data_IF_019958738302
#
_entry.id   IF_019958738302
#
_cell.length_a   1.000
_cell.length_b   1.000
_cell.length_c   1.000
_cell.angle_alpha   90.00
_cell.angle_beta   90.00
_cell.angle_gamma   90.00
#
_symmetry.space_group_name_H-M   'P 1'
#
loop_
_entity.id
_entity.type
_entity.pdbx_description
1 polymer ?
#
# COMPACT_ATOMS: atom_id res chain seq x y z
N UNK A 1 -0.41 4.71 -6.39
CA UNK A 1 -1.42 4.33 -5.63
C UNK A 1 -1.41 3.97 -4.32
N UNK A 2 -1.76 4.04 -3.27
CA UNK A 2 -1.95 3.23 -1.85
C UNK A 2 -2.70 2.28 -1.49
N UNK A 3 -2.35 0.75 -1.45
CA UNK A 3 -3.84 0.36 -0.75
C UNK A 3 -2.91 0.06 0.52
N UNK A 4 -4.12 -0.13 2.00
CA UNK A 4 -3.95 -0.59 2.74
C UNK A 4 -5.45 -1.09 3.88
N UNK A 5 -4.63 -1.94 4.74
CA UNK A 5 -6.19 -2.51 5.72
C UNK A 5 -6.25 -2.72 7.35
N UNK A 6 -6.98 -2.77 7.81
CA UNK A 6 -6.98 -2.60 9.07
C UNK A 6 -7.11 -1.76 9.54
N UNK A 7 -6.19 -1.48 11.09
CA UNK A 7 -5.59 -0.01 11.68
C UNK A 7 -4.64 0.98 10.80
N UNK A 8 -4.07 0.16 9.82
CA UNK A 8 -3.37 1.04 9.04
C UNK A 8 -4.06 2.51 8.59
N UNK A 9 -5.09 2.48 8.52
CA UNK A 9 -5.82 3.60 7.63
C UNK A 9 -6.25 4.68 8.87
N UNK A 10 -5.34 4.41 9.96
CA UNK A 10 -5.64 5.97 10.90
C UNK A 10 -4.85 6.58 10.16
N UNK A 11 -3.50 6.50 9.86
CA UNK A 11 -2.70 7.58 9.90
C UNK A 11 -2.54 7.58 8.24
N UNK A 12 -3.55 6.68 7.32
CA UNK A 12 -3.08 7.20 5.84
C UNK A 12 -3.67 8.65 5.42
N UNK A 13 -4.49 9.36 6.07
CA UNK A 13 -4.55 10.71 5.32
C UNK A 13 -3.95 11.81 6.03
N UNK A 14 -2.14 11.42 6.96
CA UNK A 14 -1.38 12.11 7.32
C UNK A 14 -0.08 11.85 5.88
N UNK A 15 0.01 10.29 5.91
CA UNK A 15 1.25 9.78 4.51
C UNK A 15 0.37 10.81 3.47
N UNK A 16 -0.88 10.57 3.26
CA UNK A 16 -1.07 11.13 1.83
C UNK A 16 -0.67 12.87 1.57
N UNK A 17 -1.21 13.78 2.65
CA UNK A 17 -0.76 15.20 2.60
C UNK A 17 0.84 15.16 2.64
N UNK A 18 1.92 13.97 3.52
CA UNK A 18 3.05 14.26 3.13
C UNK A 18 3.82 14.13 2.03
N UNK A 19 3.53 12.86 1.60
CA UNK A 19 3.15 12.32 0.01
C UNK A 19 3.40 13.43 -0.70
N UNK A 20 1.96 14.14 -0.60
CA UNK A 20 1.91 15.73 -1.58
C UNK A 20 2.90 16.54 -1.46
N UNK A 21 3.23 16.85 -0.36
CA UNK A 21 4.45 18.03 0.12
C UNK A 21 5.43 17.62 -0.60
N UNK A 22 6.15 16.12 -0.84
CA UNK A 22 7.04 15.94 -1.77
C UNK A 22 6.55 15.44 -3.06
N UNK A 23 5.70 15.80 -3.85
CA UNK A 23 5.65 16.32 -5.08
C UNK A 23 4.66 14.84 -5.80
N UNK A 24 4.42 14.15 -5.08
CA UNK A 24 3.69 12.68 -5.44
C UNK A 24 2.19 12.56 -5.11
N UNK A 25 1.68 13.04 -5.90
CA UNK A 25 0.24 12.53 -5.40
C UNK A 25 -0.32 11.36 -5.75
N UNK A 26 -1.07 10.76 -4.15
CA UNK A 26 -1.48 9.68 -4.34
C UNK A 26 -2.58 9.40 -4.04
N UNK A 27 -4.03 8.19 -5.27
CA UNK A 27 -5.11 7.57 -4.99
C UNK A 27 -4.92 6.89 -3.72
N UNK A 28 -5.72 6.50 -2.45
CA UNK A 28 -5.73 5.43 -1.55
C UNK A 28 -7.06 4.55 -1.80
N UNK A 29 -6.47 3.14 -1.03
CA UNK A 29 -7.68 2.30 -1.17
C UNK A 29 -7.48 1.54 0.24
N UNK A 30 -8.59 0.98 0.81
CA UNK A 30 -8.77 0.51 1.89
C UNK A 30 -9.30 -0.57 1.91
N UNK A 31 -8.58 -1.82 1.79
CA UNK A 31 -8.88 -3.34 1.62
C UNK A 31 -9.94 -3.54 2.97
N UNK A 32 -10.87 -4.21 2.77
CA UNK A 32 -12.45 -4.30 4.01
C UNK A 32 -12.48 -5.27 4.49
N UNK A 33 -12.45 -6.84 3.29
CA UNK A 33 -12.32 -8.32 3.31
C UNK A 33 -11.71 -8.89 2.37
N UNK A 34 -11.57 -9.98 2.61
CA UNK A 34 -10.88 -11.22 1.56
C UNK A 34 -12.54 -11.88 1.49
N UNK A 35 -12.74 -12.85 0.31
CA UNK A 35 -12.01 -12.40 -0.60
C UNK A 35 -11.77 -10.82 -1.52
N UNK A 36 -11.12 -10.20 -1.89
CA UNK A 36 -11.02 -8.64 -2.53
C UNK A 36 -12.04 -8.54 -3.18
N UNK A 37 -12.46 -7.17 -2.73
CA UNK A 37 -13.65 -7.12 -3.90
C UNK A 37 -12.90 -6.61 -5.27
N UNK A 38 -13.97 -6.38 -6.46
CA UNK A 38 -13.37 -6.09 -7.82
C UNK A 38 -12.66 -4.71 -7.81
N UNK A 39 -13.05 -3.96 -6.78
CA UNK A 39 -12.53 -2.54 -7.02
C UNK A 39 -11.23 -2.63 -6.34
N UNK A 40 -10.85 -3.45 -5.84
CA UNK A 40 -9.36 -3.56 -5.53
C UNK A 40 -8.38 -3.88 -6.55
N UNK A 41 -8.77 -4.81 -7.38
CA UNK A 41 -8.22 -4.81 -8.71
C UNK A 41 -8.26 -4.02 -9.62
N UNK A 42 -9.39 -3.40 -9.71
CA UNK A 42 -9.66 -2.37 -10.72
C UNK A 42 -8.93 -0.97 -10.20
N UNK A 43 -8.38 -1.08 -8.70
CA UNK A 43 -7.36 0.11 -7.93
C UNK A 43 -6.22 0.01 -8.73
N UNK A 44 -5.71 -1.23 -8.79
CA UNK A 44 -4.36 -2.06 -9.24
C UNK A 44 -4.17 -1.83 -10.78
N UNK A 45 -5.27 -2.16 -11.35
CA UNK A 45 -5.01 -2.04 -12.97
C UNK A 45 -4.75 -0.38 -13.04
N UNK A 46 -5.65 0.24 -12.45
CA UNK A 46 -5.50 1.94 -13.15
C UNK A 46 -4.45 2.84 -12.58
N UNK A 47 -3.40 1.75 -11.76
CA UNK A 47 -2.03 2.32 -11.07
C UNK A 47 -1.04 1.68 -12.20
N UNK A 48 0.16 2.47 -12.90
CA UNK A 48 1.45 2.15 -13.02
C UNK A 48 2.05 1.67 -11.80
N UNK A 49 2.26 2.06 -10.10
CA UNK A 49 2.92 0.95 -9.32
C UNK A 49 1.56 1.23 -8.29
N UNK A 50 1.62 0.06 -7.00
CA UNK A 50 0.83 0.38 -5.76
C UNK A 50 1.75 -0.24 -4.92
N UNK A 51 1.62 0.91 -3.90
CA UNK A 51 2.55 0.78 -2.68
C UNK A 51 1.42 -0.14 -1.71
N UNK A 52 1.23 -1.66 -1.38
CA UNK A 52 0.60 -1.72 -0.40
C UNK A 52 1.03 -1.91 0.98
N UNK A 53 0.48 -1.63 1.70
CA UNK A 53 1.14 -0.77 2.99
C UNK A 53 0.76 -2.46 4.06
N UNK A 54 1.78 -3.09 4.77
CA UNK A 54 1.09 -3.85 5.29
C UNK A 54 2.22 -4.07 6.93
N UNK A 55 0.79 -4.55 7.82
CA UNK A 55 2.01 -4.69 9.20
C UNK A 55 2.17 -5.88 9.67
N UNK A 56 2.89 -6.57 8.47
CA UNK A 56 3.06 -8.05 8.38
C UNK A 56 4.65 -8.07 7.87
N UNK A 57 5.23 -9.28 7.89
CA UNK A 57 6.59 -9.83 7.94
C UNK A 57 6.50 -10.11 6.45
N UNK A 58 5.88 -11.11 6.28
CA UNK A 58 5.70 -12.01 5.01
C UNK A 58 5.10 -11.59 3.68
N UNK A 59 4.53 -10.29 3.74
CA UNK A 59 3.51 -9.69 2.84
C UNK A 59 2.25 -10.49 2.34
N UNK A 60 1.90 -11.18 3.69
CA UNK A 60 0.85 -11.67 3.06
C UNK A 60 -0.34 -11.45 2.74
N UNK A 61 -0.56 -10.34 2.62
CA UNK A 61 -1.87 -9.27 1.47
C UNK A 61 -1.69 -9.08 0.72
N UNK A 62 -0.25 -9.03 -0.22
CA UNK A 62 0.08 -9.36 -1.58
C UNK A 62 -0.20 -10.37 -1.92
N UNK A 63 0.32 -11.99 -1.15
CA UNK A 63 0.46 -12.93 -1.38
C UNK A 63 -0.83 -13.72 -1.91
N UNK A 64 -2.06 -12.98 -0.61
CA UNK A 64 -3.70 -13.52 -1.05
C UNK A 64 -3.64 -12.82 -2.23
N UNK A 65 -3.60 -11.40 -2.68
CA UNK A 65 -4.16 -10.30 -3.90
C UNK A 65 -3.53 -11.35 -5.14
N UNK A 66 -2.21 -11.55 -5.07
CA UNK A 66 -2.00 -12.45 -5.95
C UNK A 66 -2.30 -13.82 -6.99
N UNK A 67 -2.67 -14.26 -5.64
CA UNK A 67 -3.27 -16.13 -5.86
C UNK A 67 -4.78 -15.59 -5.89
N UNK A 68 -5.50 -14.52 -6.00
CA UNK A 68 -7.44 -14.07 -6.17
C UNK A 68 -6.68 -13.60 -8.15
N UNK A 69 -5.92 -13.28 -8.41
CA UNK A 69 -5.63 -12.22 -9.18
C UNK A 69 -4.33 -11.95 -9.49
N UNK A 70 -3.54 -13.39 -10.06
CA UNK A 70 -1.94 -13.17 -10.39
C UNK A 70 -1.82 -12.56 -11.38
N UNK A 71 -2.58 -11.80 -12.71
CA UNK A 71 -1.81 -10.52 -13.61
C UNK A 71 -1.50 -9.81 -12.34
N UNK A 72 -2.05 -8.91 -11.22
CA UNK A 72 -1.71 -8.29 -10.50
C UNK A 72 -0.41 -7.84 -9.67
N UNK A 73 0.10 -8.95 -9.57
CA UNK A 73 1.41 -9.10 -9.10
C UNK A 73 2.72 -7.79 -9.21
N UNK A 74 2.91 -7.85 -11.08
CA UNK A 74 3.86 -7.18 -11.22
C UNK A 74 3.69 -5.65 -10.71
N UNK A 75 2.26 -5.64 -9.89
CA UNK A 75 2.54 -3.65 -10.33
C UNK A 75 2.13 -3.17 -8.60
N UNK A 76 2.39 -4.73 -7.59
CA UNK A 76 2.39 -4.35 -6.10
C UNK A 76 3.15 -4.26 -5.37
N UNK A 77 3.95 -3.32 -4.67
CA UNK A 77 4.95 -3.38 -3.78
C UNK A 77 4.64 -3.43 -2.67
N UNK A 78 4.86 -4.31 -1.77
CA UNK A 78 4.69 -3.89 -0.43
C UNK A 78 5.99 -3.34 0.07
N UNK A 79 5.26 -2.12 1.74
CA UNK A 79 5.58 -1.51 2.44
C UNK A 79 5.34 -2.13 3.78
N UNK A 80 6.78 -3.14 3.89
CA UNK A 80 6.46 -3.80 5.55
C UNK A 80 6.70 -3.09 6.59
N UNK A 81 5.68 -3.27 7.48
CA UNK A 81 6.04 -2.37 8.94
C UNK A 81 6.08 -3.38 10.00
N UNK A 82 6.68 -3.68 10.44
CA UNK A 82 6.25 -5.21 11.46
C UNK A 82 7.22 -4.95 12.71
N UNK A 83 7.65 -4.06 13.31
CA UNK A 83 8.38 -3.71 14.22
C UNK A 83 7.55 -3.65 15.93
N UNK A 84 6.37 -3.97 15.71
CA UNK A 84 5.58 -3.68 16.58
C UNK A 84 5.37 -2.48 16.99
N UNK A 85 6.11 -1.62 16.76
CA UNK A 85 6.11 0.24 17.04
C UNK A 85 4.27 0.41 16.54
N UNK A 86 4.17 1.68 16.92
CA UNK A 86 2.95 2.55 16.74
C UNK A 86 3.35 2.70 15.21
N UNK A 87 2.30 2.87 13.84
CA UNK A 87 2.56 3.25 12.76
C UNK A 87 2.86 4.66 12.72
N UNK A 88 4.13 5.03 11.98
CA UNK A 88 4.21 6.45 11.88
C UNK A 88 4.12 6.94 10.73
N UNK A 89 3.52 8.06 10.16
CA UNK A 89 3.04 8.32 8.53
C UNK A 89 4.83 8.81 8.13
N UNK A 90 5.78 9.54 8.71
CA UNK A 90 6.76 9.94 8.08
C UNK A 90 7.43 9.00 7.82
N UNK A 91 7.86 7.37 8.82
CA UNK A 91 8.20 6.46 8.41
C UNK A 91 8.37 5.75 7.21
N UNK A 92 6.81 5.48 6.85
CA UNK A 92 5.82 5.06 5.77
C UNK A 92 6.14 5.67 4.84
N UNK A 93 6.26 7.00 4.60
CA UNK A 93 6.80 8.26 3.66
C UNK A 93 8.11 8.20 3.12
N UNK A 94 8.78 7.50 4.11
CA UNK A 94 10.31 7.75 3.53
C UNK A 94 10.50 6.56 2.75
N UNK A 95 9.80 5.16 3.59
CA UNK A 95 10.23 4.17 2.60
C UNK A 95 9.46 3.59 1.43
N UNK A 96 8.44 4.41 1.43
CA UNK A 96 7.67 4.61 -0.18
C UNK A 96 8.36 5.70 -1.02
N UNK A 97 8.63 6.30 -0.75
CA UNK A 97 9.48 7.80 -1.53
C UNK A 97 11.01 7.51 -1.79
N UNK A 98 11.91 6.00 -0.73
CA UNK A 98 12.62 5.56 -1.18
C UNK A 98 12.58 4.44 -2.24
N UNK A 99 11.68 3.40 -2.44
CA UNK A 99 10.99 2.40 -3.22
C UNK A 99 10.76 3.43 -4.96
N UNK A 100 9.65 4.37 -4.67
CA UNK A 100 9.51 5.21 -6.02
C UNK A 100 11.23 5.41 -6.41
N UNK A 101 12.05 6.34 -6.02
CA UNK A 101 13.13 6.23 -6.40
C UNK A 101 13.92 4.86 -7.22
N UNK A 102 13.72 3.99 -7.08
CA UNK A 102 14.46 2.77 -7.17
C UNK A 102 13.68 1.89 -8.53
N UNK A 103 13.09 2.94 -8.99
CA UNK A 103 11.76 2.84 -10.23
C UNK A 103 12.42 3.33 -11.57
#
# INVERSE_FOLDING_TARGET
GLIYYGSTAEVMPEVAHLLKAHGLEVDLLKVKALPAQKEVFDFISHHKTVFLIEQNRDAQMKQALCLEKPNCAGRIKSILSFDGLPLIAENLVTMILQQEKLQ
#
